data_IF_387716961901
#
_entry.id   IF_387716961901
#
_cell.length_a   1.000
_cell.length_b   1.000
_cell.length_c   1.000
_cell.angle_alpha   90.00
_cell.angle_beta   90.00
_cell.angle_gamma   90.00
#
_symmetry.space_group_name_H-M   'P 1'
#
loop_
_entity.id
_entity.type
_entity.pdbx_description
1 polymer ?
#
# COMPACT_ATOMS: atom_id res chain seq x y z
N UNK A 1 -19.41 7.70 -9.18
CA UNK A 1 -17.66 8.48 -9.23
C UNK A 1 -16.72 7.66 -8.89
N UNK A 2 -15.65 6.76 -9.45
CA UNK A 2 -15.40 5.53 -8.83
C UNK A 2 -13.84 5.92 -8.06
N UNK A 3 -13.80 5.53 -6.95
CA UNK A 3 -12.93 5.48 -5.79
C UNK A 3 -12.00 5.09 -6.90
N UNK A 4 -10.95 6.28 -6.91
CA UNK A 4 -9.42 5.37 -7.25
C UNK A 4 -9.23 5.12 -5.87
N UNK A 5 -8.99 3.31 -5.86
CA UNK A 5 -7.86 2.74 -4.58
C UNK A 5 -6.86 3.15 -5.01
N UNK A 6 -5.86 3.63 -3.88
CA UNK A 6 -4.77 3.54 -4.33
C UNK A 6 -4.05 2.28 -4.01
N UNK A 7 -2.96 2.10 -4.93
CA UNK A 7 -2.08 0.55 -5.31
C UNK A 7 -0.86 0.95 -4.65
N UNK A 8 -0.48 0.33 -3.60
CA UNK A 8 0.96 0.27 -3.37
C UNK A 8 1.87 -0.59 -4.24
N UNK A 9 2.43 -0.77 -5.44
CA UNK A 9 3.69 -1.85 -5.81
C UNK A 9 4.61 -1.50 -5.42
N UNK A 10 5.51 -3.03 -5.22
CA UNK A 10 6.64 -3.19 -4.35
C UNK A 10 7.14 -4.23 -5.94
N UNK A 11 8.49 -3.53 -6.45
CA UNK A 11 8.76 -4.74 -7.32
C UNK A 11 10.22 -4.70 -7.16
N UNK A 12 10.96 -6.11 -6.75
CA UNK A 12 12.34 -6.22 -6.81
C UNK A 12 13.24 -6.01 -7.74
N UNK A 13 14.21 -5.37 -7.77
CA UNK A 13 14.93 -5.17 -9.09
C UNK A 13 16.27 -5.44 -8.67
N UNK A 14 17.56 -6.05 -9.65
CA UNK A 14 18.50 -6.97 -9.77
C UNK A 14 19.50 -5.31 -10.72
N UNK A 15 20.53 -5.29 -10.29
CA UNK A 15 21.23 -4.26 -10.74
C UNK A 15 22.35 -4.66 -10.52
N UNK A 16 23.76 -4.75 -11.45
CA UNK A 16 24.79 -5.85 -12.07
C UNK A 16 25.21 -4.19 -12.65
N UNK A 17 26.54 -4.33 -12.37
CA UNK A 17 27.61 -3.67 -13.20
C UNK A 17 28.11 -4.37 -14.52
N UNK A 18 27.94 -3.25 -15.72
CA UNK A 18 28.05 -4.52 -17.17
C UNK A 18 29.14 -2.79 -18.03
N UNK A 19 30.18 -3.66 -17.72
CA UNK A 19 31.10 -2.36 -18.63
C UNK A 19 31.79 -1.76 -17.97
N UNK A 20 31.53 -0.03 -18.11
CA UNK A 20 31.68 0.92 -17.92
C UNK A 20 30.47 1.93 -17.07
N UNK A 21 29.62 1.05 -17.36
CA UNK A 21 27.71 1.40 -16.94
C UNK A 21 27.41 0.07 -15.95
N UNK A 22 26.17 0.22 -15.54
CA UNK A 22 25.27 -0.15 -14.91
C UNK A 22 23.95 -0.97 -15.52
N UNK A 23 23.49 -2.12 -15.34
CA UNK A 23 21.98 -3.09 -16.00
C UNK A 23 21.40 -3.04 -14.85
N UNK A 24 20.24 -3.08 -14.78
CA UNK A 24 19.01 -3.50 -14.49
C UNK A 24 18.15 -3.97 -14.84
N UNK A 25 17.70 -5.27 -14.70
CA UNK A 25 15.97 -5.90 -14.42
C UNK A 25 15.38 -6.36 -13.29
N UNK A 26 13.83 -6.93 -13.40
CA UNK A 26 13.32 -7.03 -12.55
C UNK A 26 12.84 -8.10 -12.79
N UNK A 27 13.38 -9.10 -11.70
CA UNK A 27 12.69 -10.78 -12.36
C UNK A 27 11.00 -10.63 -12.18
N UNK A 28 10.23 -10.42 -12.21
CA UNK A 28 8.92 -10.47 -12.02
C UNK A 28 8.42 -9.29 -13.12
N UNK A 29 9.11 -8.25 -13.84
CA UNK A 29 8.52 -7.84 -14.81
C UNK A 29 9.02 -8.31 -16.52
N UNK A 30 8.77 -9.74 -17.00
CA UNK A 30 9.67 -10.17 -17.87
C UNK A 30 9.65 -8.95 -19.06
N UNK A 31 10.73 -8.96 -19.60
CA UNK A 31 11.17 -8.02 -20.45
C UNK A 31 11.20 -6.53 -19.49
N UNK A 32 11.37 -6.12 -18.74
CA UNK A 32 11.62 -5.36 -18.23
C UNK A 32 13.49 -5.12 -17.59
N UNK A 33 13.78 -4.92 -18.83
CA UNK A 33 15.34 -4.36 -18.82
C UNK A 33 16.49 -2.97 -19.02
N UNK A 34 17.23 -2.42 -18.17
CA UNK A 34 17.12 -0.93 -18.54
C UNK A 34 18.21 -1.10 -18.12
N UNK A 35 19.66 0.27 -18.87
CA UNK A 35 20.87 0.17 -18.27
C UNK A 35 21.00 1.77 -18.10
N UNK A 36 22.09 2.00 -17.81
CA UNK A 36 22.57 3.54 -17.23
C UNK A 36 24.14 3.97 -16.86
N UNK A 37 24.64 4.57 -17.10
CA UNK A 37 25.85 4.89 -17.22
C UNK A 37 25.86 5.38 -15.65
N UNK A 38 25.29 5.58 -15.18
CA UNK A 38 24.85 5.75 -13.62
C UNK A 38 24.41 4.57 -12.62
N UNK A 39 24.05 4.67 -11.16
CA UNK A 39 23.33 3.62 -10.43
C UNK A 39 22.39 4.14 -10.89
N UNK A 40 21.81 5.91 -10.52
CA UNK A 40 20.95 6.94 -10.35
C UNK A 40 20.19 7.05 -11.66
N UNK A 41 20.99 7.01 -12.73
CA UNK A 41 20.07 6.65 -14.01
C UNK A 41 19.97 5.63 -14.25
N UNK A 42 20.30 4.49 -13.95
CA UNK A 42 19.93 3.03 -14.00
C UNK A 42 18.22 3.11 -13.37
N UNK A 43 18.48 3.45 -11.86
CA UNK A 43 17.13 3.59 -11.09
C UNK A 43 16.04 4.58 -11.63
N UNK A 44 16.72 5.57 -12.06
CA UNK A 44 15.55 6.27 -13.47
C UNK A 44 14.71 5.79 -14.16
N UNK A 45 15.68 5.13 -14.89
CA UNK A 45 15.23 3.92 -15.80
C UNK A 45 14.35 3.15 -15.74
N UNK A 46 14.26 2.22 -14.55
CA UNK A 46 14.18 1.23 -13.78
C UNK A 46 12.59 1.83 -13.60
N UNK A 47 12.60 3.29 -12.57
CA UNK A 47 11.53 3.59 -12.41
C UNK A 47 10.34 4.09 -13.76
N UNK A 48 10.78 4.49 -14.68
CA UNK A 48 10.08 5.04 -16.00
C UNK A 48 9.24 3.83 -16.73
N UNK A 49 10.58 2.94 -16.81
CA UNK A 49 10.49 0.85 -17.19
C UNK A 49 9.15 0.93 -16.46
N UNK A 50 8.98 0.84 -15.37
CA UNK A 50 7.86 0.07 -14.41
C UNK A 50 6.71 0.84 -14.76
N UNK A 51 6.50 2.19 -14.83
CA UNK A 51 5.63 2.94 -15.29
C UNK A 51 4.82 2.82 -16.48
N UNK A 52 6.10 2.43 -17.29
CA UNK A 52 5.40 1.91 -18.95
C UNK A 52 4.51 0.14 -18.65
N UNK A 53 5.17 -0.23 -18.00
CA UNK A 53 4.94 -1.89 -18.01
C UNK A 53 3.79 -1.47 -17.13
N UNK A 54 3.53 -0.78 -16.43
CA UNK A 54 1.62 -0.86 -15.41
C UNK A 54 0.92 -0.07 -16.16
N UNK A 55 1.03 0.78 -17.32
CA UNK A 55 0.22 1.09 -18.31
C UNK A 55 0.04 0.43 -19.28
N UNK A 56 0.82 -0.44 -19.55
CA UNK A 56 0.67 -1.40 -20.68
C UNK A 56 -0.04 -2.61 -20.15
N UNK A 57 -0.09 -2.98 -19.00
CA UNK A 57 -1.28 -3.80 -18.60
C UNK A 57 -2.78 -3.18 -18.20
N UNK A 58 -2.59 -2.13 -18.18
CA UNK A 58 -3.78 -0.95 -17.84
C UNK A 58 -4.15 -0.79 -19.20
N UNK A 59 -4.03 -0.46 -20.16
CA UNK A 59 -4.19 -0.54 -21.44
C UNK A 59 -5.08 -1.52 -22.05
N UNK A 60 -4.21 -2.94 -22.17
CA UNK A 60 -4.16 -4.22 -22.48
C UNK A 60 -5.30 -5.03 -21.58
N UNK A 61 -5.91 -4.67 -20.42
CA UNK A 61 -6.37 -5.04 -19.56
C UNK A 61 -5.95 -6.11 -18.94
N UNK A 62 -4.54 -6.71 -18.84
CA UNK A 62 -3.86 -7.40 -18.44
C UNK A 62 -4.00 -7.48 -17.15
N UNK A 63 -3.93 -8.92 -16.28
CA UNK A 63 -3.90 -8.96 -15.16
C UNK A 63 -2.37 -8.41 -14.35
N UNK A 64 -2.10 -7.87 -13.44
CA UNK A 64 -1.07 -7.92 -12.72
C UNK A 64 0.01 -9.26 -12.65
N UNK A 65 1.15 -9.57 -12.42
CA UNK A 65 1.72 -10.50 -12.27
C UNK A 65 1.89 -10.63 -11.02
N UNK A 66 1.64 -12.10 -10.69
CA UNK A 66 1.99 -12.63 -9.34
C UNK A 66 3.01 -13.63 -9.23
N UNK A 67 3.71 -12.91 -8.17
CA UNK A 67 5.05 -13.50 -7.56
C UNK A 67 5.82 -12.85 -6.53
N UNK A 68 6.76 -13.79 -5.66
CA UNK A 68 7.65 -12.94 -4.41
C UNK A 68 8.28 -12.01 -4.97
N UNK A 69 8.66 -11.33 -6.22
CA UNK A 69 9.06 -10.21 -6.98
C UNK A 69 7.98 -9.18 -7.43
N UNK A 70 6.89 -8.94 -7.37
CA UNK A 70 5.65 -7.97 -7.60
C UNK A 70 4.80 -8.44 -6.27
N UNK A 71 4.52 -7.49 -5.76
CA UNK A 71 3.51 -7.32 -4.64
C UNK A 71 2.36 -5.74 -5.05
N UNK A 72 1.67 -6.29 -4.89
CA UNK A 72 0.52 -5.14 -4.89
C UNK A 72 0.11 -5.12 -3.58
N UNK A 73 0.20 -4.10 -2.81
CA UNK A 73 -0.33 -4.13 -1.23
C UNK A 73 -2.33 -3.20 -1.90
N UNK A 74 -3.05 -3.32 -1.78
CA UNK A 74 -4.29 -2.23 -1.62
C UNK A 74 -4.42 -1.22 -0.57
N UNK A 75 -3.96 0.01 -0.58
CA UNK A 75 -3.93 0.77 0.67
C UNK A 75 -5.60 1.01 0.48
N UNK A 76 -5.62 0.74 1.52
CA UNK A 76 -7.42 1.48 2.00
C UNK A 76 -7.09 2.07 3.30
N UNK A 77 -6.38 3.79 2.86
CA UNK A 77 -6.58 4.81 3.78
C UNK A 77 -7.13 4.62 5.27
N UNK A 78 -6.55 4.45 5.77
CA UNK A 78 -7.48 3.96 7.34
C UNK A 78 -8.66 5.75 7.38
N UNK A 79 -9.47 5.40 7.52
CA UNK A 79 -10.64 6.48 7.78
C UNK A 79 -10.33 7.22 9.28
N UNK A 80 -9.18 7.83 9.22
CA UNK A 80 -9.04 8.34 10.82
C UNK A 80 -9.74 10.01 11.06
N UNK A 81 -11.04 9.62 12.06
CA UNK A 81 -11.95 10.51 12.46
C UNK A 81 -11.24 10.78 14.00
N UNK A 82 -11.14 12.01 14.20
CA UNK A 82 -11.16 13.14 15.25
C UNK A 82 -12.65 12.77 16.07
N UNK A 83 -12.92 11.69 16.99
CA UNK A 83 -14.09 12.27 18.15
C UNK A 83 -13.37 13.09 19.11
N UNK A 84 -14.52 13.97 19.25
CA UNK A 84 -14.17 14.85 20.58
C UNK A 84 -15.73 14.23 21.41
N UNK A 85 -15.47 13.43 22.58
CA UNK A 85 -16.09 13.11 23.66
C UNK A 85 -16.45 13.98 24.75
N UNK A 86 -17.09 14.96 25.08
CA UNK A 86 -17.11 15.61 26.56
C UNK A 86 -17.84 14.47 27.62
N UNK A 87 -16.76 14.36 28.28
CA UNK A 87 -16.94 13.49 29.14
C UNK A 87 -16.86 14.28 30.48
N UNK A 88 -17.76 13.51 31.79
CA UNK A 88 -17.50 14.63 32.70
C UNK A 88 -16.28 14.08 33.67
N UNK A 89 -15.98 15.30 34.40
CA UNK A 89 -14.75 15.25 35.32
C UNK A 89 -15.39 14.04 36.40
N UNK A 90 -14.34 13.19 36.76
CA UNK A 90 -14.46 11.83 37.78
C UNK A 90 -15.28 12.42 39.41
N UNK A 91 -14.86 13.96 39.32
CA UNK A 91 -15.01 14.76 40.74
C UNK A 91 -17.03 14.54 40.68
N UNK A 92 -17.40 14.32 39.78
CA UNK A 92 -18.74 14.18 39.90
C UNK A 92 -19.27 12.66 39.95
N UNK A 93 -18.37 12.00 40.30
CA UNK A 93 -18.67 10.13 40.54
C UNK A 93 -18.99 9.72 41.93
N UNK A 94 -19.60 10.52 42.72
CA UNK A 94 -19.98 10.55 44.00
C UNK A 94 -21.58 10.50 44.45
N UNK A 95 -22.33 9.93 43.85
CA UNK A 95 -23.33 8.94 44.72
C UNK A 95 -23.92 7.62 44.32
N UNK A 96 -23.60 6.56 44.22
CA UNK A 96 -24.01 5.65 43.75
C UNK A 96 -25.15 5.25 44.64
N UNK A 97 -26.01 5.65 44.21
CA UNK A 97 -27.82 5.32 44.76
C UNK A 97 -28.61 5.63 43.07
N UNK A 98 -29.44 5.05 43.34
CA UNK A 98 -30.41 4.11 41.90
C UNK A 98 -30.05 4.83 40.47
N UNK A 99 -29.91 3.41 39.85
CA UNK A 99 -30.23 2.93 38.66
C UNK A 99 -30.22 1.73 38.33
N UNK A 100 -31.21 1.26 39.18
CA UNK A 100 -32.58 0.50 38.08
C UNK A 100 -31.84 -0.83 37.57
N UNK A 101 -32.39 -1.58 37.45
CA UNK A 101 -32.64 -2.93 37.10
C UNK A 101 -32.64 -2.93 35.35
N UNK A 102 -31.69 -2.90 34.79
CA UNK A 102 -31.84 -3.91 33.39
C UNK A 102 -30.89 -5.19 33.29
N UNK A 103 -31.24 -6.16 33.69
CA UNK A 103 -31.50 -7.67 34.11
C UNK A 103 -31.12 -7.88 32.07
N UNK A 104 -30.22 -8.16 31.38
CA UNK A 104 -29.63 -8.40 30.39
C UNK A 104 -29.62 -10.35 30.73
N UNK A 105 -30.92 -10.81 30.25
CA UNK A 105 -30.93 -12.29 30.69
C UNK A 105 -30.02 -12.59 28.99
N UNK A 106 -29.16 -13.16 29.36
CA UNK A 106 -28.78 -14.36 27.72
C UNK A 106 -29.51 -16.05 27.84
N UNK A 107 -30.28 -15.61 26.84
CA UNK A 107 -30.98 -16.67 26.05
C UNK A 107 -30.15 -17.51 26.21
N UNK A 108 -30.21 -18.91 26.22
CA UNK A 108 -29.80 -20.51 25.30
C UNK A 108 -29.83 -20.51 24.29
#
# INVERSE_FOLDING_TARGET
MKKQDIQEITVTVRIEEDGDGFYAYAPALKGLHVGGDTIEETLKNVEDGIHVYLDSLVAHGEPFPEGPHFKVHNYKKPITKEISVSWPSPMMLGDKSKTSQRKRSYAH
#
